data_IF_770670038517
#
_entry.id   IF_770670038517
#
_cell.length_a   1.000
_cell.length_b   1.000
_cell.length_c   1.000
_cell.angle_alpha   90.00
_cell.angle_beta   90.00
_cell.angle_gamma   90.00
#
_symmetry.space_group_name_H-M   'P 1'
#
loop_
_entity.id
_entity.type
_entity.pdbx_description
1 polymer ?
#
# COMPACT_ATOMS: atom_id res chain seq x y z
N UNK A 1 2.26 -24.37 -3.54
CA UNK A 1 2.24 -23.03 -2.85
C UNK A 1 0.81 -23.35 -1.74
N UNK A 2 0.74 -23.26 -0.62
CA UNK A 2 -0.55 -23.41 0.10
C UNK A 2 -1.38 -21.98 -0.22
N UNK A 3 -2.79 -22.38 -0.30
CA UNK A 3 -3.52 -21.08 -0.27
C UNK A 3 -3.74 -20.33 1.16
N UNK A 4 -3.97 -19.31 1.71
CA UNK A 4 -3.56 -18.85 2.75
C UNK A 4 -4.93 -20.19 3.82
N UNK A 5 -5.55 -20.41 4.15
CA UNK A 5 -6.44 -21.14 4.44
C UNK A 5 -5.53 -22.25 5.09
N UNK A 6 -4.84 -23.21 4.25
CA UNK A 6 -3.82 -24.18 4.55
C UNK A 6 -2.73 -22.96 5.17
N UNK A 7 -2.29 -21.74 5.48
CA UNK A 7 -0.95 -21.40 5.44
C UNK A 7 -0.59 -21.76 7.25
N UNK A 8 0.46 -21.85 8.10
CA UNK A 8 0.00 -21.86 9.35
C UNK A 8 0.54 -20.63 10.02
N UNK A 9 1.54 -19.86 9.33
CA UNK A 9 1.70 -18.29 9.85
C UNK A 9 0.69 -17.11 9.48
N UNK A 10 1.22 -16.57 10.48
CA UNK A 10 -0.21 -15.34 10.78
C UNK A 10 0.20 -14.41 9.03
N UNK A 11 -1.29 -13.73 9.26
CA UNK A 11 -0.72 -12.76 7.97
C UNK A 11 0.14 -11.63 7.69
N UNK A 12 1.04 -11.49 8.61
CA UNK A 12 1.84 -10.19 8.76
C UNK A 12 2.91 -11.07 10.11
N UNK A 13 4.18 -11.00 9.79
CA UNK A 13 5.22 -11.29 10.83
C UNK A 13 6.33 -10.30 10.49
N UNK A 14 7.38 -10.08 11.60
CA UNK A 14 8.82 -10.01 11.10
C UNK A 14 9.73 -11.30 10.80
N UNK A 15 10.14 -11.47 10.37
CA UNK A 15 10.69 -12.77 9.98
C UNK A 15 12.22 -12.96 10.43
N UNK A 16 12.38 -14.21 11.09
CA UNK A 16 13.86 -14.45 11.53
C UNK A 16 14.68 -14.28 11.10
N UNK A 17 15.79 -13.32 11.67
CA UNK A 17 16.93 -13.46 10.91
C UNK A 17 17.77 -14.63 10.51
N UNK A 18 17.72 -15.78 10.47
CA UNK A 18 18.82 -16.70 10.49
C UNK A 18 18.21 -17.17 8.94
N UNK A 19 16.64 -16.42 8.30
CA UNK A 19 15.85 -17.03 7.31
C UNK A 19 16.30 -16.29 6.09
N UNK A 20 16.52 -14.93 6.26
CA UNK A 20 16.82 -14.12 5.34
C UNK A 20 18.25 -13.67 4.41
N UNK A 21 17.81 -13.87 3.38
CA UNK A 21 18.58 -13.34 2.41
C UNK A 21 19.42 -12.52 2.58
N UNK A 22 20.69 -11.54 2.34
CA UNK A 22 20.81 -10.65 2.15
C UNK A 22 20.94 -10.05 0.97
N UNK A 23 19.73 -9.53 0.04
CA UNK A 23 19.03 -9.26 -0.80
C UNK A 23 18.72 -8.10 -0.91
N UNK A 24 18.41 -7.20 -0.08
CA UNK A 24 17.75 -5.99 -0.03
C UNK A 24 18.03 -4.85 -0.50
N UNK A 25 17.93 -3.69 -0.63
CA UNK A 25 18.35 -2.65 -0.66
C UNK A 25 19.63 -2.36 0.67
N UNK A 26 20.85 -1.82 0.36
CA UNK A 26 21.57 -1.34 1.55
C UNK A 26 20.86 0.01 2.12
N UNK A 27 21.10 -0.29 3.59
CA UNK A 27 20.68 0.91 4.14
C UNK A 27 21.64 2.50 3.93
N UNK A 28 20.71 3.56 3.95
CA UNK A 28 21.06 4.75 2.84
C UNK A 28 21.16 5.47 4.32
N UNK A 29 21.91 6.70 4.12
CA UNK A 29 21.51 8.12 5.67
C UNK A 29 20.90 8.70 4.67
N UNK A 30 20.72 8.71 3.50
CA UNK A 30 19.76 9.90 3.49
C UNK A 30 18.51 9.78 3.03
N UNK A 31 18.18 8.43 2.78
CA UNK A 31 16.89 8.10 1.96
C UNK A 31 16.58 6.54 2.98
N UNK A 32 15.02 6.21 2.75
CA UNK A 32 14.51 4.60 3.31
C UNK A 32 14.55 4.26 1.89
N UNK A 33 15.36 3.24 1.82
CA UNK A 33 14.94 1.93 0.22
C UNK A 33 13.89 0.67 0.83
N UNK A 34 13.35 0.63 0.09
CA UNK A 34 12.43 -0.81 -0.10
C UNK A 34 12.88 -1.56 -0.88
N UNK A 35 12.66 -3.15 -0.51
CA UNK A 35 12.27 -3.91 -1.42
C UNK A 35 11.27 -4.87 -1.40
N UNK A 36 10.11 -5.05 -2.12
CA UNK A 36 8.77 -5.74 -2.27
C UNK A 36 9.20 -7.39 -3.23
N UNK A 37 9.09 -8.10 -2.98
CA UNK A 37 8.65 -9.38 -3.62
C UNK A 37 7.54 -9.94 -3.42
N UNK A 38 6.57 -10.11 -4.47
CA UNK A 38 4.86 -10.47 -4.58
C UNK A 38 5.57 -11.73 -5.50
N UNK A 39 4.09 -12.59 -4.75
CA UNK A 39 4.07 -14.05 -5.53
C UNK A 39 2.57 -14.47 -5.42
N UNK A 40 1.80 -14.58 -6.64
CA UNK A 40 0.65 -15.07 -6.67
C UNK A 40 0.61 -16.30 -5.78
N UNK A 41 -0.58 -16.76 -5.02
CA UNK A 41 -1.27 -17.96 -4.29
C UNK A 41 -2.16 -18.60 -5.22
N UNK A 42 -3.48 -18.76 -4.50
CA UNK A 42 -4.50 -19.10 -5.52
C UNK A 42 -5.55 -17.87 -5.54
N UNK A 43 -6.16 -18.29 -6.50
CA UNK A 43 -6.87 -17.52 -6.77
C UNK A 43 -6.98 -16.27 -6.72
N UNK A 44 -6.80 -15.28 -6.17
CA UNK A 44 -6.37 -13.77 -6.07
C UNK A 44 -5.39 -13.45 -4.52
N UNK A 45 -5.78 -14.56 -3.67
CA UNK A 45 -4.74 -14.63 -2.62
C UNK A 45 -2.81 -14.34 -3.31
N UNK A 46 -2.34 -13.96 -2.69
CA UNK A 46 -0.75 -13.02 -2.36
C UNK A 46 -0.08 -13.34 -1.60
N UNK A 47 1.33 -13.45 -1.33
CA UNK A 47 2.06 -13.03 -0.20
C UNK A 47 2.95 -12.46 -0.76
N UNK A 48 3.54 -11.43 0.14
CA UNK A 48 4.94 -10.39 -0.15
C UNK A 48 5.66 -10.46 1.20
N UNK A 49 7.51 -10.47 0.17
CA UNK A 49 8.05 -9.96 1.55
C UNK A 49 8.71 -8.91 1.02
N UNK A 50 8.63 -7.67 2.54
CA UNK A 50 9.00 -6.42 2.10
C UNK A 50 10.30 -6.21 2.81
N UNK A 51 11.78 -6.05 2.33
CA UNK A 51 12.82 -5.67 2.96
C UNK A 51 12.69 -4.53 3.36
N UNK A 52 13.18 -3.84 4.12
CA UNK A 52 13.38 -2.56 4.75
C UNK A 52 14.63 -2.42 5.22
N UNK A 53 15.44 -1.38 4.13
CA UNK A 53 16.85 -0.97 3.74
C UNK A 53 17.11 0.02 5.24
N UNK A 54 16.40 0.78 6.27
CA UNK A 54 16.62 1.52 7.82
C UNK A 54 17.39 0.50 8.57
N UNK A 55 16.67 -0.53 8.80
CA UNK A 55 16.89 -1.27 9.99
C UNK A 55 17.26 -2.91 9.04
N UNK A 56 17.04 -3.28 8.19
CA UNK A 56 17.81 -4.82 7.31
C UNK A 56 16.50 -5.81 8.06
N UNK A 57 15.20 -4.99 8.11
CA UNK A 57 14.19 -6.09 8.74
C UNK A 57 13.29 -6.66 7.79
N UNK A 58 12.85 -7.81 7.92
CA UNK A 58 12.11 -8.73 6.61
C UNK A 58 10.62 -8.76 7.15
N UNK A 59 9.41 -7.68 6.52
CA UNK A 59 8.15 -8.26 6.74
C UNK A 59 7.48 -9.42 6.16
N UNK A 60 7.04 -10.58 5.98
CA UNK A 60 6.14 -10.85 5.03
C UNK A 60 4.57 -10.43 5.35
N UNK A 61 3.69 -10.58 4.30
CA UNK A 61 2.42 -9.76 3.98
C UNK A 61 1.84 -10.96 3.41
N UNK A 62 0.45 -11.05 3.69
CA UNK A 62 -0.37 -11.34 2.70
C UNK A 62 -1.40 -10.35 2.53
N UNK A 63 -1.85 -10.58 1.09
CA UNK A 63 -3.34 -9.70 0.67
C UNK A 63 -4.30 -10.64 0.09
N UNK A 64 -5.54 -10.36 -0.08
CA UNK A 64 -6.56 -11.01 -0.39
C UNK A 64 -7.50 -9.71 -1.41
N UNK A 65 -8.38 -10.43 -2.06
CA UNK A 65 -9.14 -9.50 -2.55
C UNK A 65 -10.65 -9.80 -2.04
N UNK A 66 -11.55 -9.00 -1.75
CA UNK A 66 -13.06 -9.22 -1.50
C UNK A 66 -14.10 -10.62 -2.77
N UNK A 67 -14.96 -11.14 -2.30
CA UNK A 67 -15.73 -11.92 -3.03
C UNK A 67 -16.41 -11.56 -4.30
N UNK A 68 -16.14 -9.85 -4.48
CA UNK A 68 -16.70 -9.15 -5.45
C UNK A 68 -15.50 -9.26 -6.97
N UNK A 69 -14.08 -9.38 -6.10
CA UNK A 69 -12.99 -9.65 -7.40
C UNK A 69 -12.61 -10.88 -7.42
N UNK A 70 -13.56 -12.49 -7.19
CA UNK A 70 -13.16 -13.41 -6.96
C UNK A 70 -12.28 -13.77 -5.79
N UNK A 71 -12.31 -13.06 -4.89
CA UNK A 71 -11.19 -13.34 -3.62
C UNK A 71 -11.74 -14.39 -2.84
N UNK A 72 -11.06 -14.59 -1.58
CA UNK A 72 -11.89 -15.26 -0.57
C UNK A 72 -11.81 -14.12 1.12
N UNK A 73 -11.60 -13.05 0.65
CA UNK A 73 -11.76 -11.90 1.93
C UNK A 73 -10.72 -12.24 3.03
N UNK A 74 -10.00 -13.21 3.40
CA UNK A 74 -9.27 -14.22 3.88
C UNK A 74 -8.26 -12.92 4.69
N UNK A 75 -7.20 -12.13 3.90
CA UNK A 75 -6.74 -10.83 4.14
C UNK A 75 -6.84 -9.65 3.41
N UNK A 76 -6.34 -8.26 4.15
CA UNK A 76 -6.59 -7.04 3.83
C UNK A 76 -5.97 -6.93 1.89
N UNK A 77 -7.53 -6.20 1.08
CA UNK A 77 -6.92 -5.75 0.01
C UNK A 77 -5.70 -4.68 -0.25
N UNK A 78 -5.74 -4.81 -1.09
CA UNK A 78 -3.90 -3.63 -1.52
C UNK A 78 -4.16 -2.14 -0.87
N UNK A 79 -5.69 -2.12 -1.20
CA UNK A 79 -5.62 -0.40 -1.28
C UNK A 79 -5.75 -0.33 0.33
N UNK A 80 -6.22 -0.99 1.62
CA UNK A 80 -6.06 -1.07 2.64
C UNK A 80 -4.45 -1.06 3.11
N UNK A 81 -3.74 -1.26 2.77
CA UNK A 81 -2.22 -1.50 2.75
C UNK A 81 -2.00 -0.17 2.69
N UNK A 82 -2.32 0.30 1.77
CA UNK A 82 -2.10 2.02 1.00
C UNK A 82 -2.08 2.88 2.01
N UNK A 83 -3.37 2.73 2.28
CA UNK A 83 -4.16 3.66 3.74
C UNK A 83 -3.64 3.53 4.72
N UNK A 84 -3.49 2.24 5.55
CA UNK A 84 -2.32 2.24 6.72
C UNK A 84 -1.28 2.75 6.60
N UNK A 85 -0.37 2.89 5.38
CA UNK A 85 0.78 2.77 5.01
C UNK A 85 0.52 4.64 5.58
N UNK A 86 -0.30 5.12 4.55
CA UNK A 86 -0.54 6.66 4.64
C UNK A 86 -0.62 7.37 6.04
N UNK A 87 -1.64 6.73 6.57
CA UNK A 87 -2.26 7.11 8.32
C UNK A 87 -1.12 6.46 9.22
N UNK A 88 -0.30 5.85 9.06
CA UNK A 88 0.73 5.39 9.66
C UNK A 88 1.94 6.96 9.89
N UNK A 89 2.05 6.75 8.15
CA UNK A 89 3.19 8.09 8.22
C UNK A 89 2.60 9.43 8.70
N UNK A 90 1.09 9.59 8.34
CA UNK A 90 0.86 11.07 8.91
C UNK A 90 0.84 11.02 10.47
N UNK A 91 0.31 9.95 11.05
CA UNK A 91 0.43 10.15 12.76
C UNK A 91 1.60 10.24 13.13
N UNK A 92 2.62 9.66 12.36
CA UNK A 92 4.16 10.23 13.07
C UNK A 92 4.82 11.51 12.77
N UNK A 93 4.02 12.02 11.90
CA UNK A 93 4.24 13.44 11.75
C UNK A 93 3.62 14.49 12.27
N UNK A 94 2.66 14.23 12.45
CA UNK A 94 1.79 14.58 13.83
C UNK A 94 1.89 14.64 14.92
N UNK A 95 2.56 13.51 15.30
CA UNK A 95 2.98 13.27 16.49
C UNK A 95 4.19 13.94 17.06
N UNK A 96 5.39 14.39 16.25
CA UNK A 96 6.50 14.90 16.55
C UNK A 96 6.34 16.22 16.51
N UNK A 97 5.51 16.61 15.58
CA UNK A 97 5.27 18.64 15.17
C UNK A 97 4.21 18.86 16.79
N UNK A 98 3.65 17.93 17.22
CA UNK A 98 3.16 18.09 18.29
C UNK A 98 3.87 18.21 19.64
N UNK A 99 4.62 17.22 20.09
CA UNK A 99 5.91 16.96 20.39
C UNK A 99 6.81 18.07 20.61
N UNK A 100 7.65 18.39 19.57
CA UNK A 100 8.34 19.75 18.77
C UNK A 100 7.77 20.61 20.11
N UNK A 101 6.21 21.01 19.69
CA UNK A 101 5.92 22.78 20.22
C UNK A 101 4.95 21.80 21.89
N UNK A 102 5.08 21.24 22.14
CA UNK A 102 5.02 20.58 23.74
C UNK A 102 3.43 20.39 24.07
N UNK A 103 2.88 20.58 22.51
CA UNK A 103 1.07 20.20 22.77
C UNK A 103 1.08 19.00 23.66
N UNK A 104 -0.35 18.43 24.00
CA UNK A 104 -0.99 17.35 24.61
C UNK A 104 -1.25 16.61 22.95
N UNK A 105 -1.24 15.22 22.78
CA UNK A 105 -1.54 14.45 21.84
C UNK A 105 -2.71 13.40 22.29
N UNK A 106 -2.87 13.26 23.75
CA UNK A 106 -4.13 12.66 24.14
C UNK A 106 -5.13 12.50 23.13
N UNK A 107 -5.78 11.65 23.31
CA UNK A 107 -7.12 11.58 22.44
C UNK A 107 -6.95 11.63 20.69
N UNK A 108 -5.80 12.16 20.48
CA UNK A 108 -5.88 12.28 19.01
C UNK A 108 -5.91 11.18 18.21
N UNK A 109 -6.90 11.65 17.05
CA UNK A 109 -7.15 10.53 15.78
C UNK A 109 -6.97 11.14 14.61
N UNK A 110 -6.80 10.33 13.72
CA UNK A 110 -6.83 10.72 12.26
C UNK A 110 -7.91 9.97 11.59
N UNK A 111 -8.50 10.28 10.46
CA UNK A 111 -9.03 9.61 9.42
C UNK A 111 -9.09 10.18 8.29
N UNK A 112 -9.13 9.42 6.70
CA UNK A 112 -8.60 9.25 5.38
C UNK A 112 -9.28 8.49 4.86
N UNK A 113 -9.33 9.68 3.79
CA UNK A 113 -10.96 8.79 2.96
C UNK A 113 -9.92 9.06 1.51
N UNK A 114 -9.72 7.92 1.02
CA UNK A 114 -9.19 7.72 -0.44
C UNK A 114 -10.10 7.10 -1.79
N UNK A 115 -10.34 7.81 -2.70
CA UNK A 115 -11.03 7.61 -4.06
C UNK A 115 -10.76 7.39 -5.19
N UNK A 116 -11.14 6.30 -5.70
CA UNK A 116 -10.21 5.83 -7.05
C UNK A 116 -11.97 5.63 -8.00
N UNK A 117 -11.53 5.80 -9.44
CA UNK A 117 -12.00 5.28 -10.05
C UNK A 117 -11.64 4.11 -11.27
N UNK A 118 -12.55 3.62 -12.01
CA UNK A 118 -11.99 2.92 -12.92
C UNK A 118 -12.88 3.40 -14.03
N UNK A 119 -12.10 3.41 -15.25
CA UNK A 119 -13.53 3.85 -16.16
C UNK A 119 -12.67 3.08 -17.72
N UNK A 120 -13.57 3.28 -18.85
CA UNK A 120 -13.20 2.70 -19.94
C UNK A 120 -13.50 1.43 -20.11
N UNK A 121 -13.42 0.50 -20.96
CA UNK A 121 -13.45 -0.97 -21.68
C UNK A 121 -12.03 -2.05 -21.60
N UNK A 122 -12.17 -2.94 -20.95
CA UNK A 122 -11.19 -3.82 -21.31
C UNK A 122 -10.91 -4.49 -22.70
N UNK A 123 -12.27 -4.73 -23.42
CA UNK A 123 -12.44 -5.28 -24.32
C UNK A 123 -11.75 -4.83 -25.30
N UNK A 124 -12.58 -3.15 -25.12
CA UNK A 124 -11.72 -1.89 -25.65
C UNK A 124 -10.43 -1.62 -26.11
N UNK A 125 -9.34 -2.13 -24.90
CA UNK A 125 -8.14 -1.34 -24.75
C UNK A 125 -8.12 -0.45 -23.69
N UNK A 126 -9.21 0.33 -23.59
CA UNK A 126 -9.75 1.72 -22.94
C UNK A 126 -9.72 1.93 -21.45
N UNK A 127 -9.41 0.78 -20.70
CA UNK A 127 -9.81 0.67 -19.28
C UNK A 127 -8.37 1.24 -18.73
N UNK A 128 -8.93 1.93 -17.54
CA UNK A 128 -7.74 3.08 -16.89
C UNK A 128 -8.54 3.20 -15.44
N UNK A 129 -7.28 2.81 -14.24
CA UNK A 129 -7.66 3.43 -12.98
C UNK A 129 -6.85 4.50 -12.73
N UNK A 130 -7.79 5.03 -11.81
CA UNK A 130 -7.62 6.61 -11.70
C UNK A 130 -7.76 7.11 -10.08
N UNK A 131 -6.52 7.86 -9.22
CA UNK A 131 -7.07 7.91 -7.89
C UNK A 131 -7.27 9.68 -7.86
N UNK A 132 -8.05 9.96 -6.87
CA UNK A 132 -8.27 11.17 -6.79
C UNK A 132 -7.19 12.31 -5.32
N UNK A 133 -7.23 12.94 -4.92
CA UNK A 133 -6.94 13.73 -3.55
C UNK A 133 -7.40 12.83 -2.48
N UNK A 134 -6.92 12.34 -1.48
CA UNK A 134 -6.87 12.26 -0.24
C UNK A 134 -7.53 13.20 0.59
N UNK A 135 -8.86 12.67 1.53
CA UNK A 135 -9.03 13.82 2.46
C UNK A 135 -8.75 12.95 3.67
N UNK A 136 -8.13 13.58 4.31
CA UNK A 136 -7.23 14.10 5.55
C UNK A 136 -7.65 14.79 6.50
N UNK A 137 -8.75 14.14 7.67
CA UNK A 137 -9.26 14.82 8.78
C UNK A 137 -8.48 14.42 10.54
N UNK A 138 -8.29 15.26 10.85
CA UNK A 138 -7.40 15.17 12.47
C UNK A 138 -8.66 15.66 13.24
N UNK A 139 -8.72 14.74 14.64
CA UNK A 139 -9.43 15.44 15.88
C UNK A 139 -8.74 15.51 16.86
N UNK A 140 -8.41 16.65 16.60
CA UNK A 140 -7.37 17.25 17.97
C UNK A 140 -7.68 16.93 19.57
N UNK A 141 -7.19 16.98 20.88
CA UNK A 141 -7.68 16.82 21.97
C UNK A 141 -8.44 18.09 22.17
N UNK A 142 -9.25 17.46 23.13
CA UNK A 142 -10.60 18.49 23.76
C UNK A 142 -9.82 19.61 23.91
N UNK A 143 -10.43 21.05 23.85
CA UNK A 143 -9.68 22.61 24.24
C UNK A 143 -8.56 22.67 23.75
N UNK A 144 -7.99 21.68 22.50
CA UNK A 144 -7.16 22.19 21.76
C UNK A 144 -7.37 23.55 20.85
N UNK A 145 -6.38 24.55 20.58
CA UNK A 145 -6.02 25.05 19.39
C UNK A 145 -6.73 24.89 18.24
N UNK A 146 -7.28 25.42 17.85
CA UNK A 146 -7.56 24.74 16.00
C UNK A 146 -6.80 25.10 15.22
N UNK A 147 -6.25 26.47 15.15
CA UNK A 147 -5.60 26.86 14.25
C UNK A 147 -3.81 26.14 14.48
N UNK A 148 -3.67 26.49 15.59
CA UNK A 148 -2.29 25.68 16.09
C UNK A 148 -2.44 23.95 15.42
N UNK A 149 -3.70 23.30 15.45
CA UNK A 149 -3.58 22.01 14.77
C UNK A 149 -3.60 22.12 13.75
N UNK A 150 -3.62 22.68 12.91
CA UNK A 150 -4.67 22.77 11.33
C UNK A 150 -2.87 23.18 10.71
N UNK A 151 -2.37 23.99 11.44
CA UNK A 151 -0.80 23.89 11.19
C UNK A 151 -0.19 22.81 11.26
N UNK A 152 -0.12 22.04 12.21
CA UNK A 152 0.83 20.64 12.37
C UNK A 152 0.15 19.73 11.30
N UNK A 153 -0.96 19.83 11.12
CA UNK A 153 -1.70 18.33 9.94
C UNK A 153 -1.09 19.03 8.71
N UNK A 154 -1.18 20.65 8.10
CA UNK A 154 -0.68 20.84 6.73
C UNK A 154 0.83 20.69 7.01
N UNK A 155 1.65 20.92 8.23
CA UNK A 155 3.45 20.60 7.95
C UNK A 155 3.23 18.83 8.03
N UNK A 156 2.34 18.32 8.76
CA UNK A 156 2.59 16.97 8.38
C UNK A 156 2.50 16.36 7.37
N UNK A 157 1.53 16.56 6.80
CA UNK A 157 1.50 16.21 5.01
C UNK A 157 2.22 16.67 4.23
N UNK A 158 3.16 17.52 4.38
CA UNK A 158 4.29 17.93 3.79
C UNK A 158 5.54 16.94 3.98
N UNK A 159 5.78 17.04 5.06
CA UNK A 159 6.82 16.41 6.08
C UNK A 159 6.41 14.96 5.70
N UNK A 160 5.54 14.16 5.19
CA UNK A 160 5.22 12.54 5.49
C UNK A 160 5.71 12.23 3.99
N UNK A 161 6.85 10.94 4.29
CA UNK A 161 6.97 10.84 2.61
C UNK A 161 6.30 9.65 2.20
N UNK A 162 5.33 9.04 3.01
CA UNK A 162 3.99 8.64 1.96
C UNK A 162 3.17 9.33 1.14
N UNK A 163 2.81 10.69 1.85
CA UNK A 163 2.38 11.36 1.17
C UNK A 163 3.29 11.66 -0.36
N UNK A 164 4.36 12.34 -0.32
CA UNK A 164 5.37 12.33 -1.09
C UNK A 164 5.16 11.51 -2.96
N UNK A 165 4.94 10.09 -2.13
CA UNK A 165 4.23 9.51 -3.57
C UNK A 165 3.32 9.77 -4.42
N UNK A 166 2.28 10.34 -3.87
CA UNK A 166 1.21 10.87 -4.46
C UNK A 166 1.25 12.28 -4.90
N UNK A 167 2.11 13.10 -4.63
CA UNK A 167 1.93 14.56 -4.20
C UNK A 167 3.22 15.01 -5.18
N UNK A 168 4.31 14.03 -5.76
CA UNK A 168 5.53 14.00 -6.79
C UNK A 168 4.98 13.32 -7.87
N UNK A 169 4.56 13.72 -8.78
CA UNK A 169 4.61 12.69 -10.34
C UNK A 169 5.65 12.03 -10.67
N UNK A 170 5.76 10.81 -10.07
CA UNK A 170 6.32 9.51 -9.97
C UNK A 170 6.46 8.77 -11.63
N UNK A 171 7.23 8.64 -12.56
CA UNK A 171 7.19 7.84 -13.73
C UNK A 171 7.91 6.53 -13.19
N UNK A 172 6.60 5.21 -13.19
CA UNK A 172 7.00 3.86 -12.63
C UNK A 172 7.91 3.21 -13.90
N UNK A 173 8.65 2.89 -13.94
CA UNK A 173 9.29 1.90 -14.50
C UNK A 173 9.43 0.28 -14.74
N UNK A 174 9.18 -0.16 -16.07
CA UNK A 174 9.23 -1.73 -15.72
C UNK A 174 10.30 -2.84 -16.71
N UNK A 175 10.68 -3.73 -15.93
CA UNK A 175 11.15 -4.62 -16.97
C UNK A 175 10.00 -6.15 -16.67
N UNK A 176 10.10 -6.65 -17.63
CA UNK A 176 9.51 -7.94 -18.02
C UNK A 176 10.33 -9.23 -18.48
N UNK A 177 9.87 -10.15 -17.56
CA UNK A 177 10.74 -11.41 -18.29
C UNK A 177 9.39 -12.69 -18.39
N UNK A 178 8.85 -13.24 -19.41
CA UNK A 178 8.05 -14.53 -19.69
C UNK A 178 8.59 -15.54 -20.04
N UNK A 179 8.01 -16.75 -18.97
CA UNK A 179 8.85 -17.75 -19.49
C UNK A 179 10.25 -18.19 -19.07
N UNK A 180 10.88 -17.36 -17.89
CA UNK A 180 12.61 -17.52 -17.97
C UNK A 180 12.70 -16.18 -18.82
N UNK A 181 12.67 -15.77 -20.34
CA UNK A 181 13.41 -14.95 -21.07
C UNK A 181 12.72 -13.54 -20.84
N UNK A 182 13.56 -12.55 -20.66
CA UNK A 182 13.62 -11.23 -20.41
C UNK A 182 12.89 -10.50 -21.91
N UNK A 183 12.06 -9.57 -22.38
CA UNK A 183 11.33 -9.17 -23.01
C UNK A 183 11.02 -7.73 -23.34
N UNK A 184 11.15 -7.18 -24.43
CA UNK A 184 10.96 -5.37 -24.08
C UNK A 184 9.79 -5.15 -23.43
N UNK A 185 9.11 -4.17 -22.86
CA UNK A 185 8.27 -3.47 -22.57
C UNK A 185 7.79 -3.24 -24.07
N UNK A 186 5.88 -2.85 -23.81
CA UNK A 186 5.45 -2.21 -25.10
C UNK A 186 5.12 -0.96 -24.43
N UNK A 187 3.82 -0.40 -23.83
CA UNK A 187 3.32 0.79 -23.83
C UNK A 187 4.29 1.67 -22.43
N UNK A 188 4.50 0.32 -21.17
CA UNK A 188 5.12 1.22 -19.77
C UNK A 188 6.36 1.56 -19.93
N UNK A 189 6.83 2.47 -19.09
CA UNK A 189 8.45 2.77 -19.49
C UNK A 189 9.45 1.89 -19.02
N UNK A 190 10.39 1.30 -19.82
CA UNK A 190 11.04 0.55 -19.46
C UNK A 190 12.22 0.89 -18.70
N UNK A 191 12.14 -0.07 -18.01
CA UNK A 191 13.34 -0.23 -16.82
C UNK A 191 14.77 -1.37 -17.66
N UNK A 192 16.28 -0.48 -17.75
CA UNK A 192 16.98 -1.09 -18.24
C UNK A 192 18.07 -1.68 -17.14
N UNK A 193 17.69 -1.02 -16.14
CA UNK A 193 18.55 -1.79 -15.23
C UNK A 193 18.65 -3.08 -15.10
N UNK A 194 19.47 -4.08 -14.51
CA UNK A 194 19.72 -5.37 -14.40
C UNK A 194 18.86 -5.89 -13.73
N UNK A 195 17.95 -7.07 -13.82
CA UNK A 195 16.58 -7.78 -13.66
C UNK A 195 16.95 -8.13 -12.23
N UNK A 196 15.91 -8.03 -11.18
CA UNK A 196 16.01 -8.30 -9.83
C UNK A 196 14.98 -9.65 -10.28
N UNK A 197 15.51 -11.22 -9.92
CA UNK A 197 14.75 -11.92 -9.49
C UNK A 197 13.42 -11.97 -9.16
N UNK A 198 12.36 -13.10 -9.42
CA UNK A 198 10.90 -13.16 -8.18
C UNK A 198 11.59 -13.71 -6.92
N UNK A 199 12.50 -14.24 -6.79
CA UNK A 199 12.59 -14.66 -5.50
C UNK A 199 11.80 -15.76 -4.78
N UNK A 200 11.21 -16.47 -5.83
CA UNK A 200 10.49 -17.69 -5.02
C UNK A 200 10.87 -18.41 -4.17
N UNK A 201 12.15 -18.65 -4.35
CA UNK A 201 12.91 -19.69 -3.34
C UNK A 201 12.74 -18.86 -1.71
N UNK A 202 12.75 -17.76 -1.24
CA UNK A 202 13.45 -16.64 -0.51
C UNK A 202 11.67 -16.85 0.50
N UNK A 203 10.88 -17.33 -0.12
CA UNK A 203 9.41 -17.24 0.81
C UNK A 203 9.43 -18.86 1.51
N UNK A 204 9.59 -19.73 0.88
CA UNK A 204 9.70 -21.32 2.09
C UNK A 204 10.74 -21.49 2.91
N UNK A 205 11.54 -20.39 3.34
CA UNK A 205 12.52 -20.48 4.50
C UNK A 205 11.96 -19.81 5.13
N UNK A 206 10.65 -18.86 5.19
CA UNK A 206 10.95 -18.02 6.00
C UNK A 206 9.51 -18.20 7.62
N UNK A 207 10.33 -17.79 7.93
CA UNK A 207 9.43 -18.32 9.80
C UNK A 207 9.01 -17.28 10.44
N UNK A 208 7.98 -16.72 11.59
CA UNK A 208 8.04 -15.49 12.44
C UNK A 208 9.47 -15.76 13.30
N UNK A 209 9.73 -14.75 13.47
CA UNK A 209 10.70 -14.36 14.48
C UNK A 209 10.28 -13.53 15.81
N UNK A 210 11.00 -13.15 16.50
CA UNK A 210 10.34 -12.51 17.69
C UNK A 210 10.70 -11.15 17.97
N UNK A 211 9.99 -10.29 19.00
CA UNK A 211 10.34 -8.98 19.05
C UNK A 211 9.30 -8.08 17.88
N UNK A 212 7.96 -8.75 18.01
CA UNK A 212 6.93 -7.93 17.63
C UNK A 212 5.49 -8.42 18.17
N UNK A 213 4.56 -7.72 18.02
CA UNK A 213 3.08 -7.35 18.37
C UNK A 213 2.54 -8.41 18.14
N UNK A 214 1.71 -9.19 18.68
CA UNK A 214 0.66 -10.12 18.26
C UNK A 214 -0.34 -9.87 17.37
N UNK A 215 -1.38 -10.26 16.64
CA UNK A 215 -2.22 -9.78 15.66
C UNK A 215 -2.56 -7.95 15.20
N UNK A 216 -0.78 -8.54 14.18
CA UNK A 216 -0.47 -6.69 13.70
C UNK A 216 -1.77 -6.72 12.85
N UNK A 217 -2.65 -7.63 12.10
CA UNK A 217 -3.35 -7.59 11.30
C UNK A 217 -4.83 -8.37 11.75
N UNK A 218 -6.09 -7.77 11.97
CA UNK A 218 -7.24 -8.77 12.24
C UNK A 218 -8.65 -8.12 11.48
N UNK A 219 -8.77 -9.01 10.97
CA UNK A 219 -10.24 -9.45 10.14
C UNK A 219 -11.28 -8.97 11.02
N UNK A 220 -12.27 -7.86 10.93
CA UNK A 220 -13.60 -7.59 11.89
C UNK A 220 -14.64 -7.71 10.96
N UNK A 221 -15.78 -8.32 11.00
CA UNK A 221 -17.23 -8.78 10.69
C UNK A 221 -17.60 -7.62 10.98
N UNK A 222 -18.27 -6.46 10.40
CA UNK A 222 -19.20 -5.28 10.77
C UNK A 222 -20.56 -5.95 10.61
N UNK A 223 -21.42 -5.25 11.46
CA UNK A 223 -22.87 -5.38 11.26
C UNK A 223 -23.01 -4.72 10.23
N UNK A 224 -23.96 -5.52 9.40
CA UNK A 224 -25.03 -5.10 8.16
C UNK A 224 -25.33 -3.55 7.79
N UNK A 225 -25.94 -3.19 9.08
CA UNK A 225 -26.42 -1.94 9.19
C UNK A 225 -25.53 -0.53 9.15
N UNK A 226 -24.24 -0.83 9.15
CA UNK A 226 -23.08 0.03 9.10
C UNK A 226 -22.80 0.25 7.44
N UNK A 227 -23.47 -0.36 6.52
CA UNK A 227 -22.43 -0.49 5.71
C UNK A 227 -23.46 0.30 4.46
N UNK A 228 -22.81 1.85 3.66
CA UNK A 228 -23.30 2.63 2.14
C UNK A 228 -23.56 1.76 1.43
N UNK A 229 -24.70 1.80 1.05
CA UNK A 229 -25.50 1.38 0.02
C UNK A 229 -25.58 1.92 -1.31
N UNK A 230 -23.95 1.44 -1.82
CA UNK A 230 -23.48 2.00 -3.26
C UNK A 230 -23.62 0.29 -3.93
N UNK A 231 -25.02 0.20 -5.02
CA UNK A 231 -25.04 -0.39 -5.83
C UNK A 231 -24.30 -0.96 -6.87
N UNK A 232 -23.54 -2.27 -7.28
CA UNK A 232 -22.47 -2.61 -8.26
C UNK A 232 -23.61 -1.97 -9.56
N UNK A 233 -23.07 -1.20 -10.57
CA UNK A 233 -23.76 -0.84 -11.85
C UNK A 233 -22.98 -1.97 -12.50
N UNK A 234 -23.93 -2.21 -13.57
CA UNK A 234 -23.51 -3.51 -14.72
C UNK A 234 -22.49 -3.11 -15.27
N UNK A 235 -21.94 -4.09 -15.94
CA UNK A 235 -20.34 -3.54 -16.31
C UNK A 235 -20.73 -3.37 -17.83
N UNK A 236 -21.18 -3.00 -18.66
CA UNK A 236 -21.75 -2.93 -19.92
C UNK A 236 -22.05 -1.81 -20.57
N UNK A 237 -21.53 -0.82 -19.75
CA UNK A 237 -21.08 0.69 -20.39
C UNK A 237 -19.80 1.19 -21.22
N UNK A 238 -19.32 1.56 -21.43
CA UNK A 238 -17.88 1.53 -22.33
C UNK A 238 -17.61 2.89 -21.53
N UNK A 239 -18.78 3.89 -21.16
CA UNK A 239 -18.85 5.50 -20.48
C UNK A 239 -18.79 5.16 -19.05
N UNK A 240 -18.82 3.91 -18.42
CA UNK A 240 -18.99 3.80 -17.10
C UNK A 240 -18.08 4.27 -16.17
N UNK A 241 -18.16 5.48 -15.53
CA UNK A 241 -17.57 5.50 -14.10
C UNK A 241 -17.93 5.05 -13.41
N UNK A 242 -16.52 3.77 -12.64
CA UNK A 242 -16.93 3.27 -11.35
C UNK A 242 -15.98 3.86 -10.12
N UNK A 243 -16.85 4.10 -9.21
CA UNK A 243 -16.14 5.20 -8.40
C UNK A 243 -16.20 4.16 -7.03
N UNK A 244 -15.04 3.81 -6.26
CA UNK A 244 -15.25 3.27 -4.97
C UNK A 244 -14.39 4.19 -3.41
N UNK A 245 -14.71 4.30 -2.67
CA UNK A 245 -14.18 4.77 -1.34
C UNK A 245 -13.60 3.71 -0.63
N UNK A 246 -12.16 4.37 -0.13
CA UNK A 246 -11.10 3.15 1.47
C UNK A 246 -11.57 4.26 1.88
N UNK A 247 -11.88 4.37 3.29
CA UNK A 247 -12.03 5.19 4.76
C UNK A 247 -11.05 3.86 5.60
N UNK A 248 -10.23 5.14 6.11
CA UNK A 248 -10.04 4.66 7.51
C UNK A 248 -9.68 5.56 8.87
N UNK A 249 -9.28 4.90 10.12
CA UNK A 249 -9.04 5.66 10.85
C UNK A 249 -7.68 5.46 11.37
N UNK A 250 -7.00 6.22 12.64
CA UNK A 250 -5.70 5.81 13.21
C UNK A 250 -5.75 6.81 14.62
N UNK A 251 -5.55 5.81 15.53
CA UNK A 251 -5.57 5.97 16.90
C UNK A 251 -4.19 5.46 17.70
N UNK A 252 -3.65 5.98 18.77
CA UNK A 252 -2.61 5.47 19.49
C UNK A 252 -3.08 4.85 20.40
N UNK A 253 -2.55 3.27 20.40
CA UNK A 253 -2.59 2.51 21.64
C UNK A 253 -2.02 2.79 22.88
N UNK A 254 -2.22 2.45 24.01
CA UNK A 254 -1.49 2.56 25.46
C UNK A 254 -0.30 2.05 25.31
N UNK A 255 0.40 1.36 24.38
CA UNK A 255 1.61 0.67 23.92
C UNK A 255 2.92 1.74 23.14
N UNK A 256 1.77 2.75 22.94
CA UNK A 256 2.52 3.67 21.62
C UNK A 256 2.29 2.90 20.28
N UNK A 257 1.48 1.94 19.93
CA UNK A 257 1.52 2.05 18.78
C UNK A 257 0.45 2.67 18.55
N UNK A 258 0.57 2.85 16.29
CA UNK A 258 -0.76 3.05 15.50
C UNK A 258 -1.66 2.05 15.75
N UNK A 259 -2.60 2.06 15.84
CA UNK A 259 -4.36 1.21 15.88
C UNK A 259 -4.78 1.23 14.71
N UNK A 260 -4.76 0.97 13.07
CA UNK A 260 -5.40 1.79 11.94
C UNK A 260 -6.69 0.55 11.88
N UNK A 261 -7.67 1.12 11.47
CA UNK A 261 -8.74 0.60 10.90
C UNK A 261 -9.12 1.20 9.63
N UNK A 262 -9.34 0.11 8.73
CA UNK A 262 -9.53 0.46 7.09
C UNK A 262 -10.71 -0.36 6.74
N UNK A 263 -11.32 0.09 5.70
CA UNK A 263 -13.00 -0.71 5.54
C UNK A 263 -13.06 -0.03 3.91
N UNK A 264 -14.07 -0.67 2.87
CA UNK A 264 -14.10 -0.41 1.75
C UNK A 264 -15.46 -0.03 1.79
N UNK A 265 -15.84 1.24 1.06
CA UNK A 265 -16.96 1.46 1.42
C UNK A 265 -18.01 0.73 0.48
N UNK A 266 -17.91 0.16 -0.15
CA UNK A 266 -18.73 -0.96 -0.87
C UNK A 266 -18.57 -2.17 -0.04
N UNK A 267 -20.34 -2.64 -0.35
CA UNK A 267 -20.87 -3.48 0.94
C UNK A 267 -19.80 -4.43 0.87
N UNK A 268 -18.65 -4.67 1.31
CA UNK A 268 -18.01 -5.78 2.36
C UNK A 268 -18.73 -5.44 3.82
N UNK A 269 -18.94 -6.53 4.24
CA UNK A 269 -19.16 -6.37 5.88
C UNK A 269 -18.00 -6.55 6.70
N UNK A 270 -16.50 -6.39 6.00
CA UNK A 270 -15.46 -6.37 6.38
C UNK A 270 -14.47 -5.22 6.61
N UNK A 271 -14.00 -5.05 7.69
CA UNK A 271 -12.97 -4.18 7.92
C UNK A 271 -11.57 -4.89 8.43
N UNK A 272 -10.63 -4.30 8.02
CA UNK A 272 -9.31 -4.70 8.91
C UNK A 272 -8.98 -3.52 9.65
N UNK A 273 -8.01 -4.39 10.67
CA UNK A 273 -7.45 -3.29 11.42
C UNK A 273 -5.98 -3.78 11.44
N UNK A 274 -5.25 -2.61 11.50
CA UNK A 274 -3.79 -2.83 11.72
C UNK A 274 -2.98 -2.37 12.79
N UNK A 275 -1.58 -3.26 13.41
CA UNK A 275 -0.92 -2.09 13.77
C UNK A 275 0.00 -2.17 13.56
N UNK A 276 1.08 -0.73 13.98
CA UNK A 276 1.86 0.03 12.76
C UNK A 276 3.04 0.76 13.93
N UNK A 277 3.73 0.32 13.86
CA UNK A 277 5.39 1.13 14.67
C UNK A 277 6.08 1.75 13.83
N UNK A 278 6.58 2.87 14.49
CA UNK A 278 7.88 3.58 13.91
C UNK A 278 8.77 2.81 13.82
N UNK A 279 10.06 2.87 12.90
CA UNK A 279 11.50 2.33 12.50
C UNK A 279 12.08 2.82 13.81
N UNK A 280 12.76 1.64 14.17
CA UNK A 280 14.01 1.58 14.93
C UNK A 280 14.67 3.27 14.69
N UNK A 281 15.15 3.14 13.46
CA UNK A 281 16.17 4.37 12.98
C UNK A 281 15.26 5.42 13.71
N UNK A 282 13.96 5.36 13.54
CA UNK A 282 13.22 7.00 13.66
C UNK A 282 12.75 7.02 15.50
N UNK A 283 13.41 6.03 16.31
CA UNK A 283 13.21 5.82 17.86
C UNK A 283 11.96 5.55 18.25
N UNK A 284 11.41 4.06 17.11
CA UNK A 284 10.25 3.08 17.62
C UNK A 284 11.36 1.52 17.68
N UNK A 285 10.21 1.02 18.20
CA UNK A 285 10.69 -0.56 18.42
C UNK A 285 10.38 -1.32 17.07
N UNK A 286 9.88 -1.23 16.20
CA UNK A 286 9.25 -1.98 14.80
C UNK A 286 8.63 -3.53 15.67
N UNK A 287 7.99 -3.16 16.43
CA UNK A 287 6.78 -4.06 17.23
C UNK A 287 5.47 -4.29 16.20
N UNK A 288 5.81 -3.36 15.18
CA UNK A 288 4.55 -3.64 13.91
C UNK A 288 5.51 -3.09 12.71
N UNK A 289 4.66 -3.49 11.78
CA UNK A 289 6.00 -2.62 10.48
C UNK A 289 5.24 -1.15 10.19
N UNK A 290 6.91 -1.16 10.05
CA UNK A 290 6.27 0.66 9.70
C UNK A 290 5.36 1.01 8.44
N UNK A 291 5.14 2.07 8.64
CA UNK A 291 3.94 3.15 7.32
C UNK A 291 4.67 2.82 6.04
N UNK A 292 5.98 3.07 5.89
CA UNK A 292 6.48 2.74 4.69
C UNK A 292 6.36 1.26 4.20
N UNK A 293 6.45 0.43 5.07
CA UNK A 293 6.65 -0.93 4.51
C UNK A 293 5.02 -1.34 4.02
N UNK A 294 3.81 -0.61 5.00
CA UNK A 294 2.48 -1.26 4.42
C UNK A 294 2.36 -0.22 3.07
N UNK A 295 2.87 0.90 3.20
CA UNK A 295 2.55 1.38 1.82
C UNK A 295 3.08 0.81 0.29
N UNK A 296 4.59 0.61 0.39
CA UNK A 296 5.07 0.01 -0.25
C UNK A 296 4.16 -1.67 -0.58
N UNK A 297 3.92 -2.04 0.53
CA UNK A 297 3.10 -3.31 0.44
C UNK A 297 1.81 -2.79 -0.81
N UNK A 298 1.34 -2.23 -0.12
CA UNK A 298 -0.39 -1.95 -1.24
C UNK A 298 0.02 -1.56 -2.67
N UNK A 299 1.32 -0.77 -3.11
CA UNK A 299 1.59 -0.55 -4.44
C UNK A 299 2.06 -1.64 -5.31
N UNK A 300 2.65 -2.69 -4.67
CA UNK A 300 2.84 -4.20 -5.08
C UNK A 300 1.86 -5.09 -5.23
N UNK A 301 0.77 -5.01 -4.38
CA UNK A 301 -0.19 -6.16 -4.58
C UNK A 301 -0.87 -5.55 -5.48
N UNK A 302 -1.31 -4.05 -5.38
CA UNK A 302 -2.46 -3.12 -6.43
C UNK A 302 -2.36 -4.24 -7.24
N UNK A 303 -0.68 -3.90 -8.53
CA UNK A 303 -0.72 -3.83 -9.45
C UNK A 303 -0.52 -5.16 -9.72
N UNK A 304 -0.40 -6.59 -8.98
CA UNK A 304 -0.48 -8.02 -8.93
C UNK A 304 -1.87 -8.24 -8.90
N UNK A 305 -2.76 -7.19 -7.86
CA UNK A 305 -4.41 -7.62 -8.19
C UNK A 305 -4.57 -7.10 -10.18
N UNK A 306 -4.34 -5.91 -10.79
CA UNK A 306 -4.49 -5.56 -11.88
C UNK A 306 -3.78 -6.65 -12.98
N UNK A 307 -2.75 -7.68 -12.70
CA UNK A 307 -2.28 -8.72 -13.73
C UNK A 307 -3.11 -9.85 -13.94
N UNK A 308 -3.76 -10.42 -12.44
CA UNK A 308 -4.47 -11.18 -12.87
C UNK A 308 -6.07 -10.77 -13.26
N UNK A 309 -6.54 -9.58 -12.63
CA UNK A 309 -7.72 -9.00 -13.26
C UNK A 309 -8.04 -9.16 -14.77
N UNK A 310 -6.55 -8.33 -15.17
CA UNK A 310 -6.72 -8.43 -17.01
C UNK A 310 -6.50 -9.38 -17.70
N UNK A 311 -5.88 -10.48 -16.70
CA UNK A 311 -5.27 -11.83 -17.80
C UNK A 311 -6.72 -12.21 -17.78
N UNK A 312 -7.44 -12.65 -16.58
CA UNK A 312 -8.99 -13.14 -16.61
C UNK A 312 -9.81 -12.35 -17.44
N UNK A 313 -9.81 -11.11 -17.72
CA UNK A 313 -10.62 -10.58 -18.90
C UNK A 313 -10.43 -10.51 -20.43
N UNK A 314 -9.73 -10.74 -20.38
CA UNK A 314 -8.64 -10.42 -21.95
C UNK A 314 -8.45 -11.91 -22.20
N UNK A 315 -9.01 -12.86 -21.25
CA UNK A 315 -8.69 -14.71 -21.55
C UNK A 315 -7.29 -14.95 -21.94
N UNK A 316 -6.15 -14.28 -21.16
CA UNK A 316 -4.71 -14.91 -21.37
C UNK A 316 -4.80 -15.97 -20.38
N UNK A 317 -3.75 -16.89 -21.04
CA UNK A 317 -3.40 -18.19 -20.32
C UNK A 317 -2.33 -17.63 -19.18
N UNK A 318 -2.78 -16.79 -18.40
CA UNK A 318 -1.64 -16.71 -17.04
C UNK A 318 -1.42 -17.84 -16.02
N UNK A 319 -0.33 -18.31 -15.90
CA UNK A 319 -0.44 -19.52 -15.05
C UNK A 319 0.44 -19.52 -13.74
N UNK A 320 1.16 -18.54 -13.48
CA UNK A 320 1.84 -17.86 -12.35
C UNK A 320 2.29 -16.67 -12.78
N UNK A 321 2.46 -15.36 -11.63
CA UNK A 321 2.95 -14.60 -11.87
C UNK A 321 3.60 -14.02 -10.51
N UNK A 322 4.63 -13.02 -10.97
CA UNK A 322 5.35 -12.75 -9.71
C UNK A 322 5.85 -11.21 -10.23
N UNK A 323 6.40 -10.08 -9.11
CA UNK A 323 6.79 -8.76 -9.43
C UNK A 323 7.94 -8.98 -7.90
N UNK A 324 9.23 -8.08 -8.64
CA UNK A 324 10.21 -7.30 -7.36
C UNK A 324 10.24 -5.91 -7.82
N UNK A 325 9.56 -4.89 -6.66
CA UNK A 325 9.66 -3.77 -6.80
C UNK A 325 10.49 -3.10 -5.99
N UNK A 326 11.53 -1.91 -6.39
CA UNK A 326 12.10 -1.36 -5.51
C UNK A 326 11.80 0.03 -5.60
N UNK A 327 11.57 0.74 -3.60
CA UNK A 327 10.91 1.94 -4.34
C UNK A 327 12.06 3.00 -2.92
N UNK A 328 12.23 4.14 -3.23
CA UNK A 328 12.89 4.92 -2.08
C UNK A 328 11.88 5.59 -1.81
N UNK A 329 12.07 6.16 -0.30
CA UNK A 329 11.68 7.60 -0.04
C UNK A 329 12.60 8.48 1.06
N UNK A 330 12.51 9.83 0.68
CA UNK A 330 13.40 10.68 1.69
C UNK A 330 12.96 10.26 2.71
N UNK A 331 13.69 10.94 4.05
CA UNK A 331 13.50 10.77 5.66
C UNK A 331 11.80 11.66 5.56
N UNK A 332 11.72 11.34 6.56
CA UNK A 332 10.39 11.87 7.25
C UNK A 332 11.03 13.14 7.59
N UNK A 333 10.34 14.29 7.41
CA UNK A 333 10.74 15.60 7.91
C UNK A 333 10.68 15.57 9.63
N UNK A 334 9.28 15.78 10.68
CA UNK A 334 9.55 15.91 11.78
C UNK A 334 9.83 14.84 12.53
N UNK A 335 9.53 13.42 11.85
CA UNK A 335 9.80 12.49 12.68
C UNK A 335 11.09 11.71 12.11
N UNK A 336 11.53 12.05 11.28
CA UNK A 336 13.12 11.80 11.10
C UNK A 336 13.80 13.06 11.88
N UNK A 337 13.63 13.86 12.26
CA UNK A 337 14.66 15.06 13.09
C UNK A 337 14.58 16.01 11.99
N UNK A 338 14.32 16.22 10.82
CA UNK A 338 14.56 17.25 9.60
C UNK A 338 13.48 18.15 9.66
N UNK A 339 13.41 19.62 9.03
CA UNK A 339 12.49 20.28 8.89
C UNK A 339 12.15 19.97 7.16
N UNK A 340 12.79 19.02 6.71
CA UNK A 340 12.56 19.34 5.60
C UNK A 340 11.32 18.03 5.24
N UNK A 341 10.86 19.12 3.66
CA UNK A 341 9.73 18.47 3.05
C UNK A 341 10.27 17.24 2.46
N UNK A 342 9.23 15.97 2.37
CA UNK A 342 9.16 14.34 2.29
C UNK A 342 9.49 14.86 1.17
N UNK A 343 10.41 13.69 -0.08
CA UNK A 343 10.38 13.14 -1.01
C UNK A 343 10.45 11.96 -1.44
N UNK A 344 9.99 11.24 -2.77
CA UNK A 344 9.67 10.01 -2.93
C UNK A 344 10.78 9.49 -4.22
N UNK A 345 10.47 8.29 -4.41
CA UNK A 345 10.96 8.33 -6.22
C UNK A 345 10.03 7.10 -6.95
N UNK A 346 10.41 6.92 -8.41
CA UNK A 346 9.36 5.88 -8.85
C UNK A 346 9.31 4.60 -8.47
N UNK A 347 8.65 3.60 -8.34
CA UNK A 347 8.72 2.58 -8.39
C UNK A 347 9.09 1.69 -9.56
N UNK A 348 10.20 1.27 -9.52
CA UNK A 348 10.89 0.11 -10.32
C UNK A 348 10.09 -1.06 -10.23
N UNK A 349 9.69 -2.01 -11.07
CA UNK A 349 8.66 -3.35 -11.17
C UNK A 349 9.55 -3.96 -12.01
N UNK A 350 10.12 -5.16 -11.55
CA UNK A 350 10.51 -6.57 -12.42
C UNK A 350 9.37 -7.34 -12.51
N UNK A 351 8.65 -7.23 -13.36
CA UNK A 351 7.27 -8.18 -13.95
C UNK A 351 7.90 -9.86 -14.16
N UNK A 352 7.77 -11.13 -13.27
CA UNK A 352 7.80 -12.01 -14.25
C UNK A 352 6.80 -12.99 -14.53
N UNK A 353 5.88 -13.61 -15.67
CA UNK A 353 5.00 -13.81 -16.02
C UNK A 353 5.23 -15.55 -16.18
N UNK A 354 4.74 -16.27 -15.90
CA UNK A 354 4.34 -17.85 -16.33
C UNK A 354 3.19 -17.81 -17.45
N UNK A 355 3.62 -18.28 -18.59
CA UNK A 355 2.05 -17.94 -19.45
C UNK A 355 2.16 -19.06 -20.75
N UNK A 356 0.78 -18.99 -21.39
CA UNK A 356 0.68 -20.19 -22.01
C UNK A 356 1.28 -19.22 -23.30
N UNK A 357 1.71 -20.02 -24.69
CA UNK A 357 2.49 -20.05 -25.86
C UNK A 357 1.74 -19.23 -26.57
N UNK A 358 0.47 -18.78 -26.72
CA UNK A 358 -0.66 -18.09 -27.45
C UNK A 358 -1.20 -16.60 -26.78
N UNK A 359 -0.32 -16.24 -25.58
CA UNK A 359 -0.51 -14.96 -24.23
C UNK A 359 -0.10 -13.98 -24.78
N UNK A 360 0.18 -12.89 -24.46
CA UNK A 360 0.37 -11.57 -24.92
C UNK A 360 1.20 -11.19 -23.52
N UNK A 361 2.30 -11.31 -22.91
CA UNK A 361 2.74 -10.63 -21.60
C UNK A 361 2.92 -9.24 -21.64
N UNK A 362 3.19 -8.49 -22.82
CA UNK A 362 2.96 -7.11 -23.20
C UNK A 362 2.28 -6.30 -22.74
N UNK A 363 0.75 -7.06 -23.19
CA UNK A 363 -0.41 -6.56 -23.68
C UNK A 363 -0.59 -6.26 -21.60
N UNK A 364 -0.76 -7.79 -21.02
CA UNK A 364 -0.97 -7.91 -19.57
C UNK A 364 -0.39 -6.81 -19.17
N UNK A 365 1.09 -7.00 -19.02
CA UNK A 365 1.62 -5.79 -18.25
C UNK A 365 1.62 -4.55 -18.53
N UNK A 366 0.99 -4.29 -19.69
CA UNK A 366 0.80 -2.58 -20.20
C UNK A 366 -0.68 -2.09 -19.42
N UNK A 367 -1.64 -3.57 -19.21
CA UNK A 367 -2.58 -2.87 -18.90
C UNK A 367 -3.05 -3.05 -17.34
N UNK A 368 -2.24 -4.00 -16.99
CA UNK A 368 -1.92 -4.14 -15.60
C UNK A 368 -1.80 -2.60 -14.93
N UNK A 369 -0.69 -2.02 -15.39
CA UNK A 369 -0.21 -0.71 -15.24
C UNK A 369 -0.98 0.24 -15.21
N UNK A 370 -1.52 0.52 -16.53
CA UNK A 370 -2.71 1.60 -16.93
C UNK A 370 -4.34 1.34 -15.69
N UNK A 371 -4.50 0.14 -15.53
CA UNK A 371 -5.82 -0.06 -14.90
C UNK A 371 -5.11 0.38 -13.05
N UNK A 372 -3.93 -0.36 -12.51
CA UNK A 372 -3.30 -0.01 -11.53
C UNK A 372 -3.57 1.34 -11.13
N UNK A 373 -4.57 1.74 -9.36
CA UNK A 373 -4.67 2.51 -9.04
C UNK A 373 -3.83 3.12 -8.38
N UNK A 374 -2.70 2.29 -7.98
CA UNK A 374 -1.39 2.88 -7.20
C UNK A 374 -0.61 3.38 -7.90
N UNK A 375 -0.15 2.94 -9.10
CA UNK A 375 0.41 3.24 -10.16
C UNK A 375 -0.26 4.59 -10.91
N UNK A 376 -1.34 4.73 -10.90
CA UNK A 376 -2.05 6.11 -11.55
C UNK A 376 -1.81 6.91 -10.41
N UNK A 377 -1.98 6.85 -8.66
CA UNK A 377 -1.78 7.38 -7.80
C UNK A 377 -0.41 8.10 -7.67
N UNK A 378 0.55 7.07 -7.83
CA UNK A 378 2.65 8.17 -8.10
C UNK A 378 2.55 8.83 -9.37
N UNK A 379 1.75 8.27 -10.29
CA UNK A 379 2.03 9.44 -11.68
C UNK A 379 1.14 10.79 -11.74
N UNK A 380 0.59 10.67 -10.85
CA UNK A 380 -0.47 11.97 -10.80
C UNK A 380 0.45 12.94 -9.60
N UNK A 381 -0.20 14.44 -9.59
CA UNK A 381 0.43 15.30 -8.75
C UNK A 381 -1.26 15.49 -7.73
N UNK A 382 -0.92 14.64 -6.58
CA UNK A 382 -2.89 14.79 -5.71
C UNK A 382 -2.37 15.57 -4.65
N UNK A 383 -2.56 16.33 -4.40
CA UNK A 383 -2.58 17.02 -3.10
C UNK A 383 -4.04 16.95 -2.00
N UNK A 384 -2.82 16.27 -1.08
CA UNK A 384 -4.24 15.72 0.24
C UNK A 384 -4.87 16.75 0.93
N UNK A 385 -6.47 16.86 0.76
CA UNK A 385 -7.26 17.87 1.47
C UNK A 385 -7.05 17.20 2.78
N UNK A 386 -7.08 18.26 4.07
CA UNK A 386 -6.75 18.31 5.50
C UNK A 386 -7.74 19.30 5.62
N UNK A 387 -8.52 18.51 6.77
CA UNK A 387 -9.52 19.51 7.77
C UNK A 387 -8.96 18.96 9.20
N UNK A 388 -9.82 20.09 9.70
CA UNK A 388 -10.02 19.56 11.30
C UNK A 388 -11.67 19.28 11.85
N UNK A 389 -11.89 17.73 12.24
CA UNK A 389 -13.34 17.82 13.12
C UNK A 389 -13.86 18.98 14.16
N UNK A 390 -15.18 19.02 13.78
CA UNK A 390 -15.90 20.05 14.31
C UNK A 390 -15.21 21.62 13.80
N UNK A 391 -14.93 21.43 12.99
CA UNK A 391 -14.52 22.96 12.41
C UNK A 391 -15.31 23.15 10.87
N UNK A 392 -16.00 23.45 10.39
CA UNK A 392 -16.64 23.26 8.58
C UNK A 392 -15.39 24.67 8.28
N UNK A 393 -15.26 23.99 7.08
CA UNK A 393 -14.54 24.72 6.22
C UNK A 393 -15.14 25.96 5.67
N UNK A 394 -14.30 27.05 5.97
CA UNK A 394 -14.60 28.19 5.47
C UNK A 394 -14.70 28.13 4.08
N UNK A 395 -15.89 28.63 3.15
CA UNK A 395 -16.05 28.35 2.23
C UNK A 395 -15.36 29.51 1.25
#
# INVERSE_FOLDING_TARGET
>A
MLPLEENPHPLVFKAAKAGVPPSGPAPSEDRIDTRTRVRSLTGMQKEMIVEYGPTGTVWRLASDEGAGLNGTDLAPFPLAFFNAGLLSSYMSEVLALAEARGLDTAGIDLSLNNSYAMQGSATAGTIQGASEPAELHLSPPSGADPAAWMEILRHAVVASPADAVMRIPLTSRFSLTCNGERIATNEVPECTDAVVGAGADLFDPLAPGGGFADDIIQKVVLDVSDTPSQAPGSGLNPNQKRSFLVGGSCSITAAGLKEIRVRHAMRTATAFHFLSDTSARFGGKEMAPPGLVLLAAGIGFCYMTQLARFAKMAKQDLKSYAITQDMWFGLPGASGGTDAQATAGAAVTHVHLEMGADADARLVTDMAARMCFLHSACAASLKTKVSLAGVEAAA
#
